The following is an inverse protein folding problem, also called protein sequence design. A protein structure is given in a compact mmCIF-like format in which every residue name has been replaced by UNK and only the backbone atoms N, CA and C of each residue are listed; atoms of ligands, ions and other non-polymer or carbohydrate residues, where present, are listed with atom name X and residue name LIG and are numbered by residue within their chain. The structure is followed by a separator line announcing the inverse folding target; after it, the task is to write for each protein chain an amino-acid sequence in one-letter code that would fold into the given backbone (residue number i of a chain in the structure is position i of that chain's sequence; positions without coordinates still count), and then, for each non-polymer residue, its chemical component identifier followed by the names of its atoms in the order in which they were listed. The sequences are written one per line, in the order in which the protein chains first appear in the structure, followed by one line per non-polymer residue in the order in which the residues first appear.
data_IF_961284514357
#
_entry.id   IF_961284514357
#
_cell.length_a   1.000
_cell.length_b   1.000
_cell.length_c   1.000
_cell.angle_alpha   90.00
_cell.angle_beta   90.00
_cell.angle_gamma   90.00
#
_symmetry.space_group_name_H-M   'P 1'
#
loop_
_entity.id
_entity.type
_entity.pdbx_description
1 polymer ?
#
# COMPACT_ATOMS: atom_id res chain seq x y z
N UNK A 1 -46.73 -28.71 41.54
CA UNK A 1 -45.98 -27.27 40.88
C UNK A 1 -44.60 -27.83 41.45
N UNK A 2 -43.34 -28.30 40.45
CA UNK A 2 -41.96 -27.36 41.12
C UNK A 2 -41.59 -27.89 39.59
N UNK A 3 -41.58 -26.89 38.41
CA UNK A 3 -41.10 -27.01 37.90
C UNK A 3 -39.13 -27.01 37.52
N UNK A 4 -38.71 -27.81 37.35
CA UNK A 4 -36.97 -27.07 37.52
C UNK A 4 -36.25 -27.68 36.03
N UNK A 5 -35.47 -26.23 35.76
CA UNK A 5 -35.53 -25.85 34.77
C UNK A 5 -34.63 -27.11 34.24
N UNK A 6 -34.57 -27.54 32.46
CA UNK A 6 -33.35 -27.90 31.84
C UNK A 6 -32.27 -27.10 31.80
N UNK A 7 -31.00 -27.56 32.13
CA UNK A 7 -29.73 -27.49 32.15
C UNK A 7 -29.26 -28.06 30.55
N UNK A 8 -29.48 -27.05 29.82
CA UNK A 8 -28.98 -27.53 28.28
C UNK A 8 -27.62 -26.75 28.26
N UNK A 9 -26.29 -27.44 28.44
CA UNK A 9 -24.91 -27.25 27.92
C UNK A 9 -24.76 -28.09 26.87
N UNK A 10 -24.55 -26.84 26.16
CA UNK A 10 -23.94 -27.24 24.30
C UNK A 10 -23.60 -26.24 23.90
N UNK A 11 -22.14 -26.29 23.56
CA UNK A 11 -21.62 -25.37 22.39
C UNK A 11 -21.43 -23.97 21.77
N UNK A 12 -20.66 -23.40 22.99
CA UNK A 12 -19.79 -22.21 22.29
C UNK A 12 -19.24 -23.11 21.29
N UNK A 13 -19.00 -22.42 19.90
CA UNK A 13 -18.24 -22.83 18.32
C UNK A 13 -17.45 -21.39 18.91
N UNK A 14 -16.38 -22.35 18.85
CA UNK A 14 -14.92 -21.07 19.16
C UNK A 14 -14.86 -20.88 17.97
N UNK A 15 -14.56 -19.87 16.79
CA UNK A 15 -14.48 -19.36 15.35
C UNK A 15 -12.90 -19.15 16.34
N UNK A 16 -12.17 -19.84 15.82
CA UNK A 16 -10.43 -19.76 15.82
C UNK A 16 -10.28 -18.75 14.79
N UNK A 17 -10.14 -17.85 14.75
CA UNK A 17 -9.36 -16.66 14.23
C UNK A 17 -8.35 -16.65 14.35
N UNK A 18 -7.43 -17.95 13.53
CA UNK A 18 -5.82 -17.79 14.03
C UNK A 18 -5.43 -16.51 13.17
N UNK A 19 -5.44 -15.21 13.86
CA UNK A 19 -3.99 -14.15 13.24
C UNK A 19 -2.80 -15.12 13.40
N UNK A 20 -2.71 -15.99 12.11
CA UNK A 20 -1.23 -16.13 12.34
C UNK A 20 -0.54 -14.85 11.99
N UNK A 21 0.34 -14.54 13.24
CA UNK A 21 1.07 -13.71 13.61
C UNK A 21 3.12 -14.66 12.49
N UNK A 22 2.76 -14.32 11.74
CA UNK A 22 3.39 -14.62 10.99
C UNK A 22 4.89 -13.73 11.05
N UNK A 23 5.64 -15.17 11.05
CA UNK A 23 7.28 -14.40 11.31
C UNK A 23 7.33 -13.90 9.66
N UNK A 24 8.51 -13.06 9.57
CA UNK A 24 8.43 -11.70 8.35
C UNK A 24 8.91 -13.05 7.40
N UNK A 25 8.26 -13.83 7.12
CA UNK A 25 8.71 -14.42 5.85
C UNK A 25 8.27 -13.62 4.38
N UNK A 26 9.04 -13.62 3.09
CA UNK A 26 8.75 -12.81 1.96
C UNK A 26 7.52 -13.10 1.75
N UNK A 27 6.71 -12.30 1.08
CA UNK A 27 5.17 -12.86 0.64
C UNK A 27 5.25 -13.77 -0.74
N UNK A 28 3.94 -14.48 -0.43
CA UNK A 28 4.13 -15.44 -1.64
C UNK A 28 2.97 -15.13 -2.59
N UNK A 29 3.36 -15.32 -4.05
CA UNK A 29 2.29 -14.73 -4.94
C UNK A 29 1.63 -15.42 -5.07
N UNK A 30 0.14 -14.89 -5.57
CA UNK A 30 -1.67 -15.60 -5.58
C UNK A 30 -1.79 -15.67 -3.88
N UNK A 31 -1.05 -15.29 -2.54
CA UNK A 31 -1.77 -15.33 -1.57
C UNK A 31 -2.36 -13.86 -0.87
N UNK A 32 -3.45 -14.37 -0.15
CA UNK A 32 -4.34 -12.96 -0.26
C UNK A 32 -3.57 -12.31 1.28
N UNK A 33 -3.10 -10.85 0.86
CA UNK A 33 -3.16 -10.45 2.19
C UNK A 33 -3.81 -8.65 2.36
N UNK A 34 -4.47 -8.55 3.29
CA UNK A 34 -5.05 -7.36 3.75
C UNK A 34 -4.31 -6.60 4.76
N UNK A 35 -3.04 -5.81 3.67
CA UNK A 35 -2.67 -4.61 4.21
C UNK A 35 -3.11 -3.19 4.32
N UNK A 36 -3.14 -2.60 5.73
CA UNK A 36 -3.50 -1.07 6.36
C UNK A 36 -3.02 -0.11 6.11
N UNK A 37 -3.03 1.39 5.64
CA UNK A 37 -2.51 2.32 5.59
C UNK A 37 -2.92 2.98 5.42
N UNK A 38 -2.50 3.90 6.27
CA UNK A 38 -2.58 5.50 6.85
C UNK A 38 -1.77 6.45 6.03
N UNK A 39 -2.19 7.36 4.95
CA UNK A 39 -1.58 8.11 4.00
C UNK A 39 -1.23 9.34 4.70
N UNK A 40 -0.52 10.00 4.38
CA UNK A 40 0.20 11.75 4.95
C UNK A 40 -0.99 12.39 5.20
N UNK A 41 -2.38 12.59 4.33
CA UNK A 41 -3.61 13.25 4.59
C UNK A 41 -4.58 12.51 5.11
N UNK A 42 -4.42 11.21 5.98
CA UNK A 42 -5.09 10.85 7.18
C UNK A 42 -6.01 9.74 6.27
N UNK A 43 -6.38 9.62 4.90
CA UNK A 43 -7.27 8.51 4.47
C UNK A 43 -6.56 7.23 4.90
N UNK A 44 -7.72 6.45 5.23
CA UNK A 44 -7.57 5.01 5.39
C UNK A 44 -7.25 4.29 3.84
N UNK A 45 -6.43 3.63 4.13
CA UNK A 45 -6.27 2.64 2.83
C UNK A 45 -6.25 1.26 3.04
N UNK A 46 -6.21 -0.08 1.68
CA UNK A 46 -6.01 -1.30 2.12
C UNK A 46 -5.75 -1.91 0.66
N UNK A 47 -4.74 -3.28 0.97
CA UNK A 47 -4.82 -3.56 -0.35
C UNK A 47 -5.84 -4.22 -0.85
N UNK A 48 -6.95 -4.44 0.00
CA UNK A 48 -8.02 -5.45 -0.03
C UNK A 48 -9.50 -4.33 -0.02
N UNK A 49 -9.09 -3.50 -0.75
CA UNK A 49 -10.46 -2.66 -0.58
C UNK A 49 -10.97 -2.53 -2.00
N UNK A 50 -10.93 -3.60 -2.66
CA UNK A 50 -11.59 -3.16 -4.20
C UNK A 50 -10.92 -3.06 -5.39
N UNK A 51 -9.62 -2.28 -4.53
CA UNK A 51 -8.79 -1.71 -6.13
C UNK A 51 -7.57 -2.62 -6.39
N UNK A 52 -7.53 -2.42 -7.72
CA UNK A 52 -6.25 -3.16 -8.13
C UNK A 52 -5.07 -2.07 -7.98
N UNK A 53 -3.92 -2.50 -6.38
CA UNK A 53 -3.10 -1.73 -5.81
C UNK A 53 -1.72 -2.11 -6.19
N UNK A 54 -0.94 -0.60 -6.78
CA UNK A 54 0.33 -0.69 -6.86
C UNK A 54 0.93 0.07 -5.40
N UNK A 55 1.78 -1.02 -4.99
CA UNK A 55 2.56 -0.79 -3.55
C UNK A 55 4.12 -0.65 -4.20
N UNK A 56 4.25 0.59 -3.84
CA UNK A 56 5.96 1.42 -4.32
C UNK A 56 6.67 1.40 -2.61
N UNK A 57 6.78 0.75 -2.40
CA UNK A 57 8.16 0.30 -1.00
C UNK A 57 9.61 1.31 -1.11
N UNK A 58 9.68 2.34 -0.25
CA UNK A 58 11.03 3.17 -1.16
C UNK A 58 11.58 3.67 0.01
N UNK A 59 12.93 4.05 -0.01
CA UNK A 59 13.25 5.07 0.83
C UNK A 59 13.06 6.75 0.50
N UNK A 60 13.20 7.76 1.18
CA UNK A 60 12.96 8.96 0.74
C UNK A 60 14.75 9.37 -0.58
N UNK A 61 15.10 8.68 -0.44
CA UNK A 61 16.94 8.57 -1.52
C UNK A 61 16.06 8.21 -2.85
N UNK A 62 15.32 7.06 -2.82
CA UNK A 62 15.01 6.46 -4.16
C UNK A 62 13.64 7.41 -4.73
N UNK A 63 13.79 8.59 -4.13
CA UNK A 63 12.09 9.66 -4.95
C UNK A 63 12.31 9.57 -6.37
N UNK A 64 13.08 9.28 -7.29
CA UNK A 64 13.24 9.94 -8.70
C UNK A 64 12.79 7.96 -9.09
N UNK A 65 13.71 6.92 -8.81
CA UNK A 65 13.02 5.61 -8.98
C UNK A 65 11.60 5.57 -8.31
N UNK A 66 10.68 5.62 -7.73
CA UNK A 66 9.58 5.63 -7.29
C UNK A 66 8.43 6.37 -8.27
N UNK A 67 9.32 7.77 -9.16
CA UNK A 67 8.88 8.35 -10.08
C UNK A 67 8.86 7.35 -11.41
N UNK A 68 9.94 7.06 -11.57
CA UNK A 68 9.97 6.40 -12.83
C UNK A 68 8.70 5.18 -12.12
N UNK A 69 8.64 4.45 -11.69
CA UNK A 69 6.98 3.73 -11.19
C UNK A 69 6.36 4.28 -11.70
N UNK A 70 6.10 5.61 -11.26
CA UNK A 70 4.45 6.21 -11.47
C UNK A 70 4.47 6.43 -13.25
N UNK A 71 5.36 6.96 -13.89
CA UNK A 71 5.50 7.02 -15.19
C UNK A 71 5.72 5.84 -16.02
N UNK A 72 5.90 4.82 -15.22
CA UNK A 72 5.29 3.89 -15.88
C UNK A 72 4.16 2.97 -16.54
N UNK A 73 3.53 3.50 -15.35
CA UNK A 73 1.68 2.78 -15.23
C UNK A 73 0.47 3.34 -16.36
N UNK A 74 0.67 1.79 -17.22
CA UNK A 74 -0.26 2.25 -17.79
C UNK A 74 -1.31 3.09 -17.96
N UNK A 75 -1.43 3.98 -19.22
CA UNK A 75 -2.41 4.95 -19.52
C UNK A 75 -3.83 4.56 -18.91
N UNK A 76 -4.39 3.18 -19.54
CA UNK A 76 -5.45 3.11 -18.48
C UNK A 76 -5.88 3.14 -17.26
N UNK A 77 -4.61 3.17 -16.63
CA UNK A 77 -4.85 3.19 -15.17
C UNK A 77 -5.16 4.30 -14.10
N UNK A 78 -4.49 5.47 -15.59
CA UNK A 78 -4.93 6.95 -14.99
C UNK A 78 -6.17 7.63 -15.33
N UNK A 79 -6.74 8.17 -13.85
CA UNK A 79 -7.59 8.44 -13.32
C UNK A 79 -8.92 7.31 -13.27
N UNK A 80 -8.38 6.21 -13.66
CA UNK A 80 -9.36 5.27 -13.05
C UNK A 80 -9.69 4.65 -11.50
N UNK A 81 -11.12 4.95 -11.47
CA UNK A 81 -10.93 4.71 -9.55
C UNK A 81 -10.52 2.87 -9.10
N UNK A 82 -10.64 2.24 -9.97
CA UNK A 82 -10.75 1.04 -9.96
C UNK A 82 -9.00 0.54 -9.41
N UNK A 83 -7.89 1.38 -10.06
CA UNK A 83 -6.58 1.00 -10.07
C UNK A 83 -5.80 1.79 -9.00
N UNK A 84 -5.21 1.82 -7.85
CA UNK A 84 -4.60 2.79 -7.06
C UNK A 84 -3.11 2.48 -6.74
N UNK A 85 -2.13 3.76 -6.87
CA UNK A 85 -0.89 3.47 -6.89
C UNK A 85 -0.72 4.16 -5.10
N UNK A 86 0.18 3.28 -4.04
CA UNK A 86 0.23 3.64 -2.97
C UNK A 86 1.77 3.77 -2.73
N UNK A 87 2.69 4.55 -2.17
CA UNK A 87 3.93 4.96 -2.01
C UNK A 87 4.24 5.02 -1.13
N UNK A 88 5.29 4.11 -0.03
CA UNK A 88 5.41 3.76 1.01
C UNK A 88 6.73 3.91 1.31
N UNK A 89 6.92 5.20 1.99
CA UNK A 89 8.19 5.83 2.43
C UNK A 89 8.88 5.39 3.62
N UNK A 90 9.60 4.60 3.71
CA UNK A 90 10.39 3.67 4.75
C UNK A 90 11.23 4.45 5.38
N UNK A 91 11.41 4.42 6.72
CA UNK A 91 12.26 5.37 7.45
C UNK A 91 13.07 4.75 8.14
N UNK A 92 14.25 4.24 8.08
CA UNK A 92 15.17 3.11 8.87
C UNK A 92 16.24 3.71 9.87
N UNK A 93 15.40 5.20 10.32
CA UNK A 93 15.95 5.60 11.91
C UNK A 93 14.69 5.54 12.53
N UNK A 94 14.83 5.47 14.11
CA UNK A 94 13.89 6.11 15.35
C UNK A 94 13.45 7.18 15.21
N UNK A 95 12.72 7.91 14.35
CA UNK A 95 12.06 9.54 14.62
C UNK A 95 11.03 9.97 15.59
N UNK A 96 11.61 11.29 16.59
CA UNK A 96 10.82 11.40 17.30
C UNK A 96 9.53 12.03 16.66
N UNK A 97 8.40 11.95 17.60
CA UNK A 97 7.16 12.59 17.19
C UNK A 97 7.36 14.42 16.11
N UNK A 98 7.79 15.09 16.88
CA UNK A 98 8.38 16.45 16.26
C UNK A 98 8.94 16.01 15.07
N UNK A 99 9.79 15.08 14.49
CA UNK A 99 10.94 15.15 13.93
C UNK A 99 9.47 14.29 12.69
N UNK A 100 9.02 13.56 13.02
CA UNK A 100 7.83 12.75 12.37
C UNK A 100 7.20 13.68 11.43
N UNK A 101 6.75 14.39 12.13
CA UNK A 101 5.80 15.97 12.05
C UNK A 101 6.25 17.00 10.76
N UNK A 102 7.74 16.49 10.92
CA UNK A 102 8.69 18.01 9.65
C UNK A 102 9.08 16.93 9.10
N UNK A 103 8.86 15.82 8.93
CA UNK A 103 9.31 14.60 7.90
C UNK A 103 8.29 14.97 6.80
N UNK A 104 6.85 14.60 7.45
CA UNK A 104 5.86 14.28 7.09
C UNK A 104 4.88 15.65 5.95
N UNK A 105 5.14 17.02 7.03
CA UNK A 105 5.38 18.31 6.07
C UNK A 105 6.04 18.35 4.83
N UNK A 106 7.26 17.86 4.90
CA UNK A 106 8.24 17.99 3.99
C UNK A 106 8.14 17.05 2.72
N UNK A 107 7.53 15.60 3.07
CA UNK A 107 6.29 14.77 2.12
C UNK A 107 5.61 15.38 1.30
N UNK A 108 4.66 15.99 2.62
CA UNK A 108 3.12 16.18 1.79
C UNK A 108 3.80 17.32 0.52
N UNK A 109 4.56 18.33 1.12
CA UNK A 109 5.17 19.30 -0.27
C UNK A 109 5.46 18.82 -1.71
N UNK A 110 6.52 17.95 -1.35
CA UNK A 110 6.69 16.93 -2.61
C UNK A 110 5.32 16.20 -3.14
N UNK A 111 4.77 15.35 -2.65
CA UNK A 111 3.55 14.85 -2.83
C UNK A 111 2.45 15.86 -3.80
N UNK A 112 2.53 17.44 -3.36
CA UNK A 112 2.08 18.38 -4.31
C UNK A 112 2.88 18.55 -5.71
N UNK A 113 3.81 18.52 -5.25
CA UNK A 113 4.54 18.96 -6.64
C UNK A 113 4.69 17.36 -7.90
N UNK A 114 4.46 16.39 -7.51
CA UNK A 114 4.34 14.86 -7.86
C UNK A 114 2.81 15.32 -8.74
N UNK A 115 1.99 15.86 -7.69
CA UNK A 115 0.46 15.75 -8.12
C UNK A 115 0.47 16.80 -9.29
N UNK A 116 0.42 18.17 -9.16
CA UNK A 116 1.06 18.67 -10.35
C UNK A 116 1.69 17.99 -12.08
N UNK A 117 2.37 17.33 -11.82
CA UNK A 117 3.22 16.64 -12.55
C UNK A 117 2.02 15.81 -13.26
N UNK A 118 1.74 14.75 -12.69
CA UNK A 118 0.44 14.15 -12.97
C UNK A 118 -0.82 14.54 -13.33
N UNK A 119 -1.08 15.92 -12.95
CA UNK A 119 -2.07 16.42 -13.59
C UNK A 119 -1.93 17.14 -14.55
N UNK A 120 -0.41 17.60 -15.41
CA UNK A 120 0.10 17.77 -16.59
C UNK A 120 -0.16 16.56 -17.77
N UNK A 121 0.10 15.62 -16.61
CA UNK A 121 -0.12 14.28 -18.09
C UNK A 121 -1.34 13.53 -17.70
N UNK A 122 -2.40 14.11 -17.02
CA UNK A 122 -4.05 13.99 -17.17
C UNK A 122 -4.17 14.58 -18.25
N UNK A 123 -4.11 16.00 -17.88
CA UNK A 123 -4.35 17.12 -19.03
C UNK A 123 -3.99 16.75 -20.46
N UNK A 124 -2.58 16.73 -20.62
CA UNK A 124 -2.32 16.19 -22.09
C UNK A 124 -3.45 14.85 -22.53
N UNK A 125 -3.92 13.87 -21.47
CA UNK A 125 -4.70 12.91 -22.20
C UNK A 125 -6.44 12.91 -21.94
N UNK A 126 -6.67 14.01 -21.89
CA UNK A 126 -7.97 14.92 -21.44
C UNK A 126 -8.49 14.30 -20.24
N UNK A 127 -7.88 13.63 -19.16
CA UNK A 127 -8.39 13.30 -17.74
C UNK A 127 -9.07 14.53 -17.06
N UNK A 128 -10.72 14.92 -16.80
CA UNK A 128 -10.85 15.88 -15.74
C UNK A 128 -10.65 15.94 -14.57
N UNK A 129 -9.98 14.65 -14.37
CA UNK A 129 -10.09 14.34 -12.91
C UNK A 129 -8.85 14.95 -12.22
N UNK A 130 -8.95 15.03 -10.80
CA UNK A 130 -8.22 15.88 -10.14
C UNK A 130 -7.18 15.15 -9.71
N UNK A 131 -5.83 14.71 -9.94
CA UNK A 131 -4.78 13.76 -10.29
C UNK A 131 -4.32 13.75 -8.64
N UNK A 132 -4.53 15.23 -7.75
CA UNK A 132 -3.64 15.06 -6.20
C UNK A 132 -4.99 13.99 -5.42
N UNK A 133 -6.12 13.54 -6.23
CA UNK A 133 -7.06 12.54 -5.41
C UNK A 133 -6.73 11.11 -5.88
N UNK A 134 -5.64 10.94 -6.99
CA UNK A 134 -4.65 9.47 -6.89
C UNK A 134 -3.49 9.39 -6.57
N UNK A 135 -2.87 10.29 -5.72
CA UNK A 135 -1.86 10.15 -5.28
C UNK A 135 -1.46 10.14 -3.79
N UNK A 136 -1.41 8.81 -3.09
CA UNK A 136 -1.33 8.11 -1.98
C UNK A 136 0.00 8.08 -1.67
N UNK A 137 0.81 8.37 -0.70
CA UNK A 137 1.85 8.85 -0.15
C UNK A 137 1.54 8.26 1.70
N UNK A 138 2.22 7.23 2.22
CA UNK A 138 2.30 6.84 3.46
C UNK A 138 4.01 6.69 4.02
N UNK A 139 3.71 7.52 5.57
CA UNK A 139 5.00 7.32 5.95
C UNK A 139 5.27 6.32 7.22
N UNK A 140 5.97 5.11 6.81
CA UNK A 140 6.50 4.50 7.57
C UNK A 140 7.29 4.60 8.41
N UNK A 141 7.47 4.74 9.71
CA UNK A 141 8.87 5.48 10.24
C UNK A 141 8.75 4.40 11.27
N UNK A 142 8.62 3.06 11.44
CA UNK A 142 8.16 1.91 12.46
C UNK A 142 8.74 0.93 11.57
N UNK A 143 8.61 0.54 10.37
CA UNK A 143 8.84 -0.38 9.64
C UNK A 143 7.59 -1.45 10.03
N UNK A 144 6.59 -0.96 10.38
CA UNK A 144 5.01 -1.84 10.28
C UNK A 144 4.71 -2.20 9.09
N UNK A 145 4.89 -1.16 8.35
CA UNK A 145 4.11 -1.32 6.90
C UNK A 145 5.53 -2.25 6.19
N UNK A 146 6.33 -1.99 6.09
CA UNK A 146 7.39 -2.76 5.88
C UNK A 146 7.66 -3.85 6.02
N UNK A 147 7.61 -4.49 7.45
CA UNK A 147 7.45 -6.04 7.48
C UNK A 147 6.09 -6.23 7.34
N UNK A 148 4.96 -5.64 7.43
CA UNK A 148 3.93 -6.35 7.28
C UNK A 148 3.78 -6.91 5.43
N UNK A 149 4.78 -6.06 4.48
CA UNK A 149 5.38 -6.06 3.12
C UNK A 149 6.03 -7.33 2.91
N UNK A 150 6.61 -8.21 4.01
CA UNK A 150 7.69 -8.96 4.44
C UNK A 150 9.17 -8.93 4.74
N UNK A 151 8.71 -7.61 4.64
CA UNK A 151 10.31 -7.01 4.82
C UNK A 151 11.31 -7.34 5.59
N UNK A 152 12.58 -7.66 6.12
CA UNK A 152 13.11 -7.57 7.24
C UNK A 152 13.27 -6.55 7.66
N UNK A 153 13.60 -6.22 9.10
CA UNK A 153 13.71 -5.31 10.07
C UNK A 153 15.27 -4.76 9.78
N UNK A 154 14.97 -3.50 9.54
CA UNK A 154 15.75 -2.58 8.99
C UNK A 154 16.41 -2.81 7.54
N UNK A 155 15.60 -3.79 6.35
CA UNK A 155 15.85 -3.38 5.18
C UNK A 155 15.53 -1.84 4.59
N UNK A 156 16.32 -1.48 3.35
CA UNK A 156 16.26 -0.70 2.67
C UNK A 156 16.06 -0.51 1.41
N UNK A 157 15.19 -1.49 1.01
CA UNK A 157 15.46 -2.03 -0.19
C UNK A 157 13.58 -1.59 -1.29
N UNK A 158 14.28 -1.32 -2.23
CA UNK A 158 13.34 -0.88 -3.32
C UNK A 158 12.21 -1.91 -3.69
N UNK A 159 11.15 -1.86 -3.48
CA UNK A 159 10.04 -2.48 -3.57
C UNK A 159 8.90 -2.49 -4.05
N UNK A 160 8.63 -3.15 -5.61
CA UNK A 160 7.08 -2.59 -6.04
C UNK A 160 6.13 -4.25 -5.71
N UNK A 161 4.87 -3.99 -5.17
CA UNK A 161 4.15 -5.12 -4.86
C UNK A 161 2.91 -4.12 -6.29
N UNK A 162 1.86 -5.46 -6.68
CA UNK A 162 0.59 -5.38 -8.00
C UNK A 162 0.10 -6.69 -6.26
N UNK A 163 -1.16 -5.83 -5.99
CA UNK A 163 -2.29 -6.51 -5.41
C UNK A 163 -3.39 -6.25 -6.13
N UNK A 164 -4.47 -7.48 -6.10
CA UNK A 164 -5.61 -7.61 -7.06
C UNK A 164 -6.50 -7.13 -6.24
N UNK A 165 -7.91 -6.78 -6.73
CA UNK A 165 -8.82 -6.11 -5.91
C UNK A 165 -8.92 -6.57 -4.54
N UNK A 166 -8.90 -8.47 -4.47
CA UNK A 166 -9.13 -9.14 -3.10
C UNK A 166 -8.02 -8.87 -1.60
N UNK A 167 -7.16 -8.40 -2.54
CA UNK A 167 -5.58 -8.38 -1.82
C UNK A 167 -4.93 -9.42 -2.28
N UNK A 168 -5.14 -9.91 -3.59
CA UNK A 168 -4.18 -11.01 -3.74
C UNK A 168 -2.82 -10.80 -4.34
N UNK A 169 -1.46 -11.11 -3.83
CA UNK A 169 -0.60 -10.52 -4.20
C UNK A 169 -0.14 -10.69 -6.12
N UNK A 170 -0.57 -10.24 -6.64
CA UNK A 170 -0.06 -10.83 -8.50
C UNK A 170 1.43 -10.82 -8.65
N UNK A 171 2.18 -9.67 -8.59
CA UNK A 171 3.87 -9.70 -8.43
C UNK A 171 3.99 -9.06 -7.61
N UNK A 172 5.47 -9.14 -7.45
CA UNK A 172 6.86 -8.56 -6.62
C UNK A 172 7.78 -8.31 -7.57
N UNK A 173 8.39 -7.19 -7.49
CA UNK A 173 9.81 -7.18 -7.72
C UNK A 173 10.69 -6.24 -6.45
N UNK A 174 12.07 -6.34 -6.21
CA UNK A 174 13.23 -5.77 -5.71
C UNK A 174 13.85 -5.20 -6.22
N UNK A 175 13.37 -4.64 -7.05
CA UNK A 175 13.91 -2.97 -7.73
C UNK A 175 12.82 -3.16 -8.99
N UNK A 176 12.86 -1.56 -9.92
CA UNK A 176 11.55 -0.84 -10.30
C UNK A 176 11.54 -1.59 -11.68
N UNK A 177 10.73 -2.41 -12.02
CA UNK A 177 9.76 -3.07 -12.89
C UNK A 177 9.39 -2.49 -14.22
N UNK A 178 10.60 -3.18 -15.09
CA UNK A 178 9.86 -2.45 -17.07
C UNK A 178 8.33 -1.96 -16.73
N UNK A 179 8.16 -1.03 -18.05
CA UNK A 179 7.00 -0.57 -18.46
C UNK A 179 5.95 -2.33 -18.47
N UNK A 180 6.62 -2.83 -19.51
CA UNK A 180 5.84 -4.25 -19.99
C UNK A 180 5.97 -5.20 -19.04
N UNK A 181 6.55 -5.28 -17.70
CA UNK A 181 6.82 -5.99 -17.02
C UNK A 181 5.39 -5.56 -15.75
N UNK A 182 5.47 -4.43 -15.43
CA UNK A 182 4.35 -3.54 -15.02
C UNK A 182 3.00 -3.75 -15.84
N UNK A 183 3.03 -3.43 -16.87
CA UNK A 183 1.74 -3.73 -17.71
C UNK A 183 1.17 -4.63 -17.63
N UNK A 184 2.46 -5.95 -17.65
CA UNK A 184 1.52 -7.20 -17.60
C UNK A 184 0.77 -7.97 -16.54
N UNK A 185 1.44 -7.19 -15.49
CA UNK A 185 0.75 -7.19 -13.96
C UNK A 185 -0.37 -6.92 -13.43
N UNK A 186 -1.13 -5.63 -14.66
CA UNK A 186 -2.25 -4.84 -13.98
C UNK A 186 -2.92 -5.15 -15.17
N UNK A 187 -2.81 -6.62 -15.69
CA UNK A 187 -4.36 -6.40 -16.89
C UNK A 187 -5.34 -7.44 -16.13
#
# INVERSE_FOLDING_TARGET
MKVRALQIFWLFGIMLFLSGALLPGALSNAATYSISFVDTEGNKLSTADGHVTIVVLTTTADHEKARTIADRVPDLCLGNPEYRMITVIHFTRRHMTIERRVATAFIRHRVREEAKRLQARYDAKGISRNASRDVFVVTDFDGTVASSLGQPAGANEFCVFVFGRTGELLAQWHDAPSADQLASALK
#
